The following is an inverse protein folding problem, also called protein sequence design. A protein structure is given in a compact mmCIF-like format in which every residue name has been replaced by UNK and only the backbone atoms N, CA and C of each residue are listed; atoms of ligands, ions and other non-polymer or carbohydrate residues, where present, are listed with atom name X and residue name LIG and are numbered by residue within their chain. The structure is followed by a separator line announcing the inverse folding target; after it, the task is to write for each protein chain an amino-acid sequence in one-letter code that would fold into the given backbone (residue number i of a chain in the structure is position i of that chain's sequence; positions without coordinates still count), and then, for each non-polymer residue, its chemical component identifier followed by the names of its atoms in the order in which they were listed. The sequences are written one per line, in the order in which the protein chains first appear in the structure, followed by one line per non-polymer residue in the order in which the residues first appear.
data_IF_641488142821
#
_entry.id   IF_641488142821
#
_cell.length_a   1.000
_cell.length_b   1.000
_cell.length_c   1.000
_cell.angle_alpha   90.00
_cell.angle_beta   90.00
_cell.angle_gamma   90.00
#
_symmetry.space_group_name_H-M   'P 1'
#
loop_
_entity.id
_entity.type
_entity.pdbx_description
1 polymer ?
#
# COMPACT_ATOMS: atom_id res chain seq x y z
N UNK A 1 -6.12 -7.24 4.77
CA UNK A 1 -6.99 -7.54 3.82
C UNK A 1 -7.46 -8.56 3.10
N UNK A 2 -7.37 -9.91 3.64
CA UNK A 2 -8.08 -10.77 3.65
C UNK A 2 -9.76 -10.85 4.45
N UNK A 3 -9.44 -10.25 5.63
CA UNK A 3 -11.08 -10.39 6.34
C UNK A 3 -11.81 -9.33 5.72
N UNK A 4 -11.80 -8.25 4.66
CA UNK A 4 -12.45 -7.67 4.16
C UNK A 4 -12.29 -8.16 2.93
N UNK A 5 -11.70 -9.14 2.77
CA UNK A 5 -11.90 -9.52 1.00
C UNK A 5 -11.12 -8.39 0.10
N UNK A 6 -10.08 -7.45 0.30
CA UNK A 6 -9.84 -6.53 -0.33
C UNK A 6 -8.57 -7.03 -1.38
N UNK A 7 -8.57 -7.00 -2.39
CA UNK A 7 -7.41 -6.99 -3.35
C UNK A 7 -5.96 -5.72 -3.31
N UNK A 8 -6.45 -4.13 -2.83
CA UNK A 8 -5.41 -3.47 -2.57
C UNK A 8 -6.09 -2.54 -1.88
N UNK A 9 -5.77 -1.72 -1.24
CA UNK A 9 -5.71 -1.10 -0.34
C UNK A 9 -4.70 0.40 -0.42
N UNK A 10 -5.38 1.59 -0.51
CA UNK A 10 -4.83 2.69 -0.52
C UNK A 10 -4.60 3.64 0.35
N UNK A 11 -2.84 3.96 0.26
CA UNK A 11 -1.78 4.96 1.42
C UNK A 11 -1.96 5.99 1.03
N UNK A 12 -2.52 6.60 2.45
CA UNK A 12 -3.09 8.07 2.38
C UNK A 12 -1.82 8.64 3.41
N UNK A 13 -1.70 9.85 3.30
CA UNK A 13 -0.86 10.69 4.25
C UNK A 13 -1.34 12.24 4.42
N UNK A 14 -1.58 12.48 5.19
CA UNK A 14 -2.70 14.06 5.55
C UNK A 14 -3.72 14.04 4.44
N UNK A 15 -4.43 13.15 4.40
CA UNK A 15 -5.99 12.95 3.02
C UNK A 15 -5.36 13.51 2.13
N UNK A 16 -4.45 12.78 1.68
CA UNK A 16 -4.08 12.69 -0.15
C UNK A 16 -3.50 11.49 -0.01
N UNK A 17 -3.76 10.47 -1.15
CA UNK A 17 -2.87 9.13 -1.87
C UNK A 17 -2.02 9.27 -1.97
N UNK A 18 -1.01 8.89 -1.19
CA UNK A 18 0.21 8.62 -1.55
C UNK A 18 1.19 7.43 -1.80
N UNK A 19 0.14 6.48 -2.00
CA UNK A 19 0.59 4.79 -2.78
C UNK A 19 -0.73 3.94 -2.52
N UNK A 20 -0.53 2.62 -3.29
CA UNK A 20 -0.93 1.82 -2.57
C UNK A 20 -0.50 0.41 -2.45
N UNK A 21 -1.25 -0.83 -1.77
CA UNK A 21 -0.19 -1.66 -1.34
C UNK A 21 -1.23 -2.63 -1.79
N UNK A 22 -0.73 -3.76 -2.19
CA UNK A 22 -1.26 -5.50 -2.39
C UNK A 22 -0.22 -6.32 -1.09
N UNK A 23 -1.57 -7.24 -1.46
CA UNK A 23 -0.49 -8.52 -0.83
C UNK A 23 0.48 -8.64 -1.03
N UNK A 24 0.75 -8.95 -2.44
CA UNK A 24 1.81 -9.24 -3.75
C UNK A 24 2.83 -8.65 -2.77
N UNK A 25 2.78 -7.02 -2.72
CA UNK A 25 3.75 -5.98 -2.24
C UNK A 25 4.32 -6.67 -0.72
N UNK A 26 3.33 -7.00 0.21
CA UNK A 26 4.00 -7.84 1.66
C UNK A 26 4.28 -9.32 1.62
N UNK A 27 4.47 -10.23 0.70
CA UNK A 27 4.76 -10.95 0.16
C UNK A 27 6.23 -10.91 -0.72
N UNK A 28 6.46 -9.84 -1.24
CA UNK A 28 7.59 -9.09 -1.97
C UNK A 28 9.28 -8.98 -0.90
N UNK A 29 8.31 -8.18 0.19
CA UNK A 29 9.21 -7.70 1.23
C UNK A 29 9.78 -9.15 1.96
N UNK A 30 8.78 -9.67 2.52
CA UNK A 30 9.41 -11.27 2.95
C UNK A 30 10.19 -11.34 2.65
N UNK A 31 9.85 -11.85 0.98
CA UNK A 31 10.76 -12.99 -0.15
C UNK A 31 11.77 -12.30 0.24
N UNK A 32 12.05 -11.09 0.41
CA UNK A 32 13.57 -10.06 0.24
C UNK A 32 13.91 -10.05 1.69
N UNK A 33 13.80 -10.93 2.71
CA UNK A 33 14.12 -11.00 3.89
C UNK A 33 13.77 -9.71 4.98
N UNK A 34 12.87 -8.86 4.65
CA UNK A 34 12.85 -7.85 4.84
C UNK A 34 12.14 -7.55 6.34
N UNK A 35 12.15 -7.44 7.78
CA UNK A 35 11.63 -7.43 8.70
C UNK A 35 10.06 -6.72 8.64
N UNK A 36 9.11 -7.33 8.17
CA UNK A 36 7.79 -6.88 8.03
C UNK A 36 7.30 -5.85 9.39
N UNK A 37 7.54 -6.53 10.93
CA UNK A 37 7.27 -5.75 11.75
C UNK A 37 8.28 -4.39 12.08
N UNK A 38 9.28 -3.81 11.45
CA UNK A 38 10.06 -2.83 11.74
C UNK A 38 9.62 -1.64 10.59
N UNK A 39 9.04 -2.28 9.78
CA UNK A 39 8.58 -2.04 8.02
C UNK A 39 7.17 -0.76 8.51
N UNK A 40 7.51 0.39 7.91
CA UNK A 40 5.97 1.33 7.39
C UNK A 40 5.68 0.89 5.86
N UNK A 41 4.53 1.54 6.16
CA UNK A 41 3.58 0.58 4.94
C UNK A 41 4.08 1.29 3.62
N UNK A 42 4.71 3.11 3.78
CA UNK A 42 5.05 3.69 2.79
C UNK A 42 6.37 3.08 2.62
N UNK A 43 7.10 2.40 3.08
CA UNK A 43 8.29 1.70 2.24
C UNK A 43 8.11 0.40 1.38
N UNK A 44 6.67 -0.25 1.72
CA UNK A 44 6.35 -1.38 0.49
C UNK A 44 5.72 -0.72 -0.76
N UNK A 45 4.72 0.21 -0.05
CA UNK A 45 3.66 0.96 -0.77
C UNK A 45 4.21 0.84 -2.18
N UNK A 46 3.19 0.91 -3.68
CA UNK A 46 3.73 0.91 -5.12
C UNK A 46 3.92 2.64 -5.10
N UNK A 47 4.77 3.06 -6.07
CA UNK A 47 4.01 4.55 -6.20
C UNK A 47 4.84 4.39 -7.53
N UNK A 48 4.91 6.00 -8.68
CA UNK A 48 3.85 6.51 -8.69
C UNK A 48 2.21 6.10 -8.60
N UNK A 49 1.37 6.58 -7.72
CA UNK A 49 -0.46 7.06 -7.68
C UNK A 49 -0.66 7.62 -8.95
N UNK A 50 -1.14 7.49 -9.99
CA UNK A 50 -2.11 8.15 -10.78
C UNK A 50 -3.69 8.06 -10.20
N UNK A 51 -3.98 9.58 -9.60
CA UNK A 51 -5.69 9.56 -9.11
C UNK A 51 -6.33 10.75 -9.45
N UNK A 52 -7.81 10.77 -9.51
CA UNK A 52 -8.19 12.20 -9.96
C UNK A 52 -9.06 11.87 -9.00
N UNK A 53 -9.35 13.86 -8.19
CA UNK A 53 -10.46 13.43 -7.21
C UNK A 53 -12.02 13.69 -8.13
N UNK A 54 -12.64 12.87 -7.27
CA UNK A 54 -13.91 13.12 -8.17
C UNK A 54 -14.59 14.78 -8.25
N UNK A 55 -14.72 15.54 -9.36
CA UNK A 55 -15.15 16.60 -9.37
C UNK A 55 -16.71 16.67 -9.32
N UNK A 56 -17.64 16.84 -8.35
CA UNK A 56 -19.01 16.89 -8.11
C UNK A 56 -19.03 18.58 -8.12
#
# INVERSE_FOLDING_TARGET
MNYFNLGALVVMEDGEPVGFITQTDIKRAAEKGLDLELMCVGDVASKPLIWVKHNT
#
